data_IF_963813443687
#
_entry.id   IF_963813443687
#
_cell.length_a   1.000
_cell.length_b   1.000
_cell.length_c   1.000
_cell.angle_alpha   90.00
_cell.angle_beta   90.00
_cell.angle_gamma   90.00
#
_symmetry.space_group_name_H-M   'P 1'
#
loop_
_entity.id
_entity.type
_entity.pdbx_description
1 polymer ?
#
# COMPACT_ATOMS: atom_id res chain seq x y z
N UNK A 1 -32.27 0.95 -39.89
CA UNK A 1 -31.25 0.51 -39.27
C UNK A 1 -31.21 1.89 -38.00
N UNK A 2 -31.55 0.92 -37.15
CA UNK A 2 -31.75 1.76 -35.50
C UNK A 2 -30.51 0.66 -34.92
N UNK A 3 -29.14 1.46 -34.38
CA UNK A 3 -28.82 0.95 -33.56
C UNK A 3 -28.24 1.50 -32.47
N UNK A 4 -29.02 0.48 -31.61
CA UNK A 4 -29.41 1.10 -30.37
C UNK A 4 -28.70 -0.52 -29.54
N UNK A 5 -27.66 0.38 -28.97
CA UNK A 5 -26.45 -0.92 -28.07
C UNK A 5 -26.17 0.45 -26.80
N UNK A 6 -27.20 0.94 -25.91
CA UNK A 6 -27.64 1.30 -25.18
C UNK A 6 -27.37 -0.12 -24.21
N UNK A 7 -25.85 -0.76 -23.90
CA UNK A 7 -26.09 -1.38 -22.54
C UNK A 7 -25.87 -0.69 -21.36
N UNK A 8 -26.93 -0.97 -20.34
CA UNK A 8 -26.40 0.20 -18.98
C UNK A 8 -25.47 -0.49 -18.75
N UNK A 9 -24.24 0.54 -17.92
CA UNK A 9 -23.12 0.61 -17.55
C UNK A 9 -23.27 -0.36 -16.47
N UNK A 10 -22.41 -1.47 -16.34
CA UNK A 10 -22.08 -2.76 -15.30
C UNK A 10 -22.85 -2.33 -14.09
N UNK A 11 -23.84 -2.70 -13.04
CA UNK A 11 -23.93 -2.46 -11.95
C UNK A 11 -22.92 -2.28 -11.19
N UNK A 12 -22.01 -1.74 -10.68
CA UNK A 12 -20.80 -1.99 -10.00
C UNK A 12 -21.04 -2.98 -8.18
N UNK A 13 -21.30 -3.77 -8.19
CA UNK A 13 -21.27 -4.77 -6.66
C UNK A 13 -20.81 -3.81 -5.73
N UNK A 14 -21.18 -3.53 -4.46
CA UNK A 14 -20.98 -2.81 -3.64
C UNK A 14 -18.94 -2.95 -2.97
N UNK A 15 -18.18 -2.21 -2.14
CA UNK A 15 -17.16 -2.33 -2.26
C UNK A 15 -17.00 -3.56 -1.13
N UNK A 16 -15.96 -4.97 -1.75
CA UNK A 16 -15.87 -5.79 -0.52
C UNK A 16 -15.39 -5.54 0.38
N UNK A 17 -15.05 -5.76 1.88
CA UNK A 17 -14.03 -5.92 3.37
C UNK A 17 -12.99 -6.59 2.84
N UNK A 18 -11.91 -5.96 2.43
CA UNK A 18 -10.77 -6.71 2.18
C UNK A 18 -9.71 -7.38 3.37
N UNK A 19 -9.95 -6.39 4.28
CA UNK A 19 -9.39 -6.35 5.93
C UNK A 19 -10.46 -5.96 6.94
N UNK A 20 -10.45 -7.16 8.02
CA UNK A 20 -11.34 -6.92 9.03
C UNK A 20 -10.49 -7.23 9.96
N UNK A 21 -10.08 -6.50 11.38
CA UNK A 21 -9.22 -6.37 12.72
C UNK A 21 -10.18 -5.81 13.44
N UNK A 22 -10.30 -6.58 14.95
CA UNK A 22 -11.16 -5.96 16.08
C UNK A 22 -10.54 -6.65 16.82
N UNK A 23 -10.05 -5.90 18.01
CA UNK A 23 -9.67 -6.45 20.01
C UNK A 23 -8.30 -6.56 19.53
N UNK A 24 -7.29 -6.08 18.67
CA UNK A 24 -6.12 -6.09 18.92
C UNK A 24 -5.14 -5.40 20.23
N UNK A 25 -4.41 -6.14 20.86
CA UNK A 25 -3.41 -5.59 21.48
C UNK A 25 -2.13 -6.30 21.61
N UNK A 26 -1.41 -5.16 20.69
CA UNK A 26 0.12 -5.38 20.19
C UNK A 26 1.26 -5.44 21.32
N UNK A 27 2.11 -5.76 21.52
CA UNK A 27 2.90 -5.73 22.67
C UNK A 27 4.27 -5.83 22.05
N UNK A 28 5.20 -4.73 22.42
CA UNK A 28 6.77 -4.60 21.80
C UNK A 28 7.67 -4.21 22.78
N UNK A 29 8.54 -4.77 22.73
CA UNK A 29 9.72 -4.78 24.22
C UNK A 29 11.17 -4.20 23.19
N UNK A 30 11.11 -2.96 23.54
CA UNK A 30 12.50 -1.87 23.29
C UNK A 30 13.46 -2.94 24.34
N UNK A 31 14.15 -3.76 23.67
CA UNK A 31 15.90 -4.42 24.41
C UNK A 31 16.49 -2.85 24.94
N UNK A 32 16.87 -2.06 24.23
CA UNK A 32 17.53 -0.74 24.45
C UNK A 32 17.09 0.13 25.38
N UNK A 33 15.55 0.30 25.85
CA UNK A 33 15.10 1.31 26.52
C UNK A 33 14.72 0.09 28.17
N UNK A 34 14.45 -1.29 27.77
CA UNK A 34 13.98 -2.08 29.14
C UNK A 34 12.59 -1.73 29.17
N UNK A 35 12.12 -1.56 27.86
CA UNK A 35 10.16 -0.85 28.29
C UNK A 35 9.27 -1.68 27.33
N UNK A 36 8.23 -2.23 27.88
CA UNK A 36 7.44 -2.41 26.93
C UNK A 36 6.13 -1.48 26.01
N UNK A 37 6.02 -1.51 24.94
CA UNK A 37 5.71 -0.86 24.31
C UNK A 37 3.93 -1.14 23.87
N UNK A 38 2.99 -1.07 23.82
CA UNK A 38 1.61 -1.59 23.96
C UNK A 38 0.81 -0.99 22.46
N UNK A 39 0.44 -1.42 21.48
CA UNK A 39 -0.54 -0.95 20.43
C UNK A 39 -1.96 -1.55 20.69
N UNK A 40 -2.81 -0.56 20.91
CA UNK A 40 -4.21 -1.07 21.12
C UNK A 40 -5.35 -0.37 19.93
N UNK A 41 -6.09 -1.96 19.34
CA UNK A 41 -7.15 -1.20 18.41
C UNK A 41 -8.24 -1.83 19.04
N UNK A 42 -8.99 -0.86 20.17
CA UNK A 42 -10.23 -1.77 20.59
C UNK A 42 -11.39 -1.40 19.90
N UNK A 43 -11.53 -0.93 18.54
CA UNK A 43 -12.83 -1.06 17.73
C UNK A 43 -12.54 -1.52 16.65
N UNK A 44 -13.49 -1.88 15.52
CA UNK A 44 -13.71 -2.65 14.67
C UNK A 44 -12.55 -1.82 13.47
N UNK A 45 -11.94 -2.19 13.09
CA UNK A 45 -11.17 -1.56 11.98
C UNK A 45 -11.43 -2.53 10.73
N UNK A 46 -12.14 -2.18 9.35
CA UNK A 46 -12.71 -2.31 8.74
C UNK A 46 -12.34 -1.83 6.84
N UNK A 47 -11.51 -2.31 6.43
CA UNK A 47 -10.74 -1.83 5.28
C UNK A 47 -11.80 -2.80 3.55
N UNK A 48 -12.47 -1.14 3.00
CA UNK A 48 -12.71 -1.78 2.14
C UNK A 48 -12.00 -2.29 0.66
N UNK A 49 -12.69 -2.88 -0.25
CA UNK A 49 -11.71 -2.69 -1.38
C UNK A 49 -12.24 -1.16 -1.99
N UNK A 50 -11.45 -0.98 -3.36
CA UNK A 50 -11.12 0.68 -3.75
C UNK A 50 -11.40 1.52 -3.15
N UNK A 51 -10.53 1.28 -1.60
CA UNK A 51 -10.34 2.79 -0.88
C UNK A 51 -8.88 2.65 -0.34
N UNK A 52 -8.77 3.97 -0.37
CA UNK A 52 -7.78 4.30 0.19
C UNK A 52 -8.05 4.91 1.76
N UNK A 53 -6.56 4.49 2.84
CA UNK A 53 -7.44 4.76 4.24
C UNK A 53 -5.84 5.20 4.63
N UNK A 54 -6.18 6.50 5.31
CA UNK A 54 -5.32 6.85 5.96
C UNK A 54 -4.85 7.37 7.42
N UNK A 55 -3.76 6.29 7.72
CA UNK A 55 -3.21 6.33 9.12
C UNK A 55 -2.95 7.10 9.65
N UNK A 56 -3.26 7.96 10.29
CA UNK A 56 -2.78 9.63 10.76
C UNK A 56 -2.36 9.19 12.66
N UNK A 57 -1.44 10.15 13.07
CA UNK A 57 -0.91 10.27 14.27
C UNK A 57 0.31 10.58 14.49
N UNK A 58 0.82 11.25 15.94
CA UNK A 58 1.89 11.66 16.12
C UNK A 58 2.89 10.58 15.68
N UNK A 59 4.68 10.94 15.34
CA UNK A 59 5.44 10.08 15.50
C UNK A 59 5.57 8.73 16.77
N UNK A 60 5.62 7.97 16.89
CA UNK A 60 5.85 7.04 17.97
C UNK A 60 4.43 6.20 18.65
N UNK A 61 3.65 6.82 18.60
CA UNK A 61 2.50 6.29 18.42
C UNK A 61 1.96 5.04 17.80
N UNK A 62 2.82 4.33 17.31
CA UNK A 62 2.42 2.94 16.95
C UNK A 62 1.79 2.56 15.58
N UNK A 63 2.13 3.46 14.50
CA UNK A 63 1.64 3.68 13.25
C UNK A 63 2.00 2.30 12.70
N UNK A 64 3.45 2.25 12.28
CA UNK A 64 3.93 1.46 11.76
C UNK A 64 3.88 0.00 12.58
N UNK A 65 4.14 0.14 13.82
CA UNK A 65 3.90 -1.39 14.24
C UNK A 65 2.03 -1.92 13.57
N UNK A 66 1.06 -1.02 14.18
CA UNK A 66 -0.17 -1.59 13.90
C UNK A 66 0.00 -2.15 12.05
N UNK A 67 0.71 -1.29 11.23
CA UNK A 67 0.64 -1.35 9.85
C UNK A 67 1.72 -3.33 9.75
N UNK A 68 2.23 -3.42 10.52
CA UNK A 68 3.25 -4.59 10.08
C UNK A 68 2.43 -5.82 10.93
N UNK A 69 1.25 -5.82 11.79
CA UNK A 69 0.95 -6.45 11.24
C UNK A 69 -0.24 -7.02 10.91
N UNK A 70 -1.28 -5.62 9.98
CA UNK A 70 -2.12 -5.80 9.23
C UNK A 70 -1.41 -6.26 8.03
N UNK A 71 -0.26 -6.05 7.78
CA UNK A 71 0.69 -6.54 6.85
C UNK A 71 1.09 -7.44 6.69
N UNK A 72 1.01 -8.49 7.83
CA UNK A 72 1.19 -9.53 8.17
C UNK A 72 3.13 -10.12 8.22
N UNK A 73 3.49 -9.12 8.59
CA UNK A 73 4.97 -8.49 8.63
C UNK A 73 5.40 -8.99 9.94
N UNK A 74 3.97 -9.51 11.09
CA UNK A 74 4.42 -9.31 12.86
C UNK A 74 3.05 -10.13 12.70
N UNK A 75 3.12 -11.03 13.86
CA UNK A 75 2.76 -11.92 14.33
C UNK A 75 1.92 -10.98 15.33
N UNK A 76 0.98 -10.70 15.48
CA UNK A 76 -0.06 -10.47 16.92
C UNK A 76 1.03 -11.02 18.16
N UNK A 77 0.60 -10.76 19.34
CA UNK A 77 0.92 -10.40 20.24
C UNK A 77 -0.21 -11.63 21.21
N UNK A 78 -0.87 -11.33 20.99
CA UNK A 78 -2.25 -12.59 21.68
C UNK A 78 -3.50 -13.17 20.46
N UNK A 79 -2.82 -13.85 20.20
CA UNK A 79 -3.62 -14.26 18.33
C UNK A 79 -5.36 -15.14 19.13
N UNK A 80 -5.09 -15.08 20.09
CA UNK A 80 -6.17 -16.00 20.92
C UNK A 80 -7.44 -14.83 21.47
N UNK A 81 -6.54 -13.59 21.51
CA UNK A 81 -7.52 -12.34 22.23
C UNK A 81 -8.12 -11.35 21.00
N UNK A 82 -7.64 -11.66 20.16
CA UNK A 82 -8.73 -11.21 18.80
C UNK A 82 -9.68 -11.59 18.47
N UNK A 83 -11.22 -11.44 18.23
CA UNK A 83 -12.09 -10.86 18.24
C UNK A 83 -11.92 -11.47 16.96
N UNK A 84 -11.66 -10.74 15.92
CA UNK A 84 -11.49 -10.62 14.30
C UNK A 84 -10.31 -10.47 14.01
N UNK A 85 -9.61 -11.72 12.72
CA UNK A 85 -8.93 -10.83 11.52
C UNK A 85 -9.10 -11.73 10.99
N UNK A 86 -9.38 -11.32 9.70
CA UNK A 86 -9.88 -12.02 8.46
C UNK A 86 -8.90 -11.18 7.16
N UNK A 87 -8.95 -11.64 6.13
CA UNK A 87 -8.21 -10.86 5.30
C UNK A 87 -9.34 -12.04 3.97
N UNK A 88 -9.68 -11.27 2.97
CA UNK A 88 -10.62 -11.48 2.04
C UNK A 88 -9.90 -11.62 0.30
N UNK A 89 -9.32 -12.53 -0.19
CA UNK A 89 -8.31 -11.92 -1.69
C UNK A 89 -9.32 -12.23 -2.85
N UNK A 90 -9.46 -11.57 -3.92
CA UNK A 90 -10.13 -11.87 -5.36
C UNK A 90 -10.08 -13.22 -5.78
N UNK A 91 -10.99 -13.85 -6.10
CA UNK A 91 -10.91 -14.95 -7.30
C UNK A 91 -11.27 -14.69 -8.53
N UNK A 92 -10.25 -15.55 -9.47
CA UNK A 92 -10.61 -15.01 -10.90
C UNK A 92 -12.04 -15.45 -11.88
N UNK A 93 -12.80 -16.01 -10.84
CA UNK A 93 -14.32 -16.07 -11.55
C UNK A 93 -15.11 -14.59 -10.67
N UNK A 94 -14.62 -13.56 -9.90
CA UNK A 94 -15.21 -12.53 -9.36
C UNK A 94 -15.37 -12.34 -8.44
N UNK A 95 -15.50 -13.66 -7.42
CA UNK A 95 -15.88 -14.09 -5.96
C UNK A 95 -14.58 -13.73 -5.30
N UNK A 96 -14.74 -13.92 -4.15
CA UNK A 96 -13.54 -13.41 -2.86
C UNK A 96 -13.64 -15.17 -1.98
N UNK A 97 -12.40 -15.10 -1.54
CA UNK A 97 -11.68 -16.04 -0.29
C UNK A 97 -11.40 -15.43 0.23
N UNK A 98 -11.82 -15.85 1.44
CA UNK A 98 -12.11 -15.69 2.74
C UNK A 98 -11.13 -16.28 3.70
N UNK A 99 -10.04 -15.53 4.16
CA UNK A 99 -8.51 -15.95 5.24
C UNK A 99 -8.84 -16.33 6.61
N UNK A 100 -8.82 -16.51 7.30
CA UNK A 100 -8.86 -16.55 9.19
C UNK A 100 -7.54 -16.44 9.86
N UNK A 101 -7.11 -15.38 9.37
CA UNK A 101 -5.92 -14.89 9.88
C UNK A 101 -5.45 -15.02 11.51
N UNK A 102 -6.64 -15.25 11.83
CA UNK A 102 -6.40 -15.23 13.37
C UNK A 102 -6.19 -16.80 13.66
N UNK A 103 -7.27 -17.88 12.81
CA UNK A 103 -6.77 -18.84 13.13
C UNK A 103 -5.27 -19.50 12.37
N UNK A 104 -5.06 -18.86 11.44
CA UNK A 104 -3.90 -18.98 10.83
C UNK A 104 -2.83 -18.88 11.70
N UNK A 105 -2.64 -17.68 12.36
CA UNK A 105 -1.41 -17.55 13.26
C UNK A 105 -1.67 -18.45 14.64
N UNK A 106 -2.64 -18.81 15.08
CA UNK A 106 -3.11 -19.99 16.33
C UNK A 106 -2.41 -21.04 16.06
N UNK A 107 -2.69 -21.55 14.22
CA UNK A 107 -2.15 -23.30 13.98
C UNK A 107 -0.87 -23.14 13.82
N UNK A 108 -0.09 -21.81 13.29
CA UNK A 108 1.23 -21.71 13.14
C UNK A 108 1.43 -22.22 11.65
N UNK A 109 0.54 -21.57 10.93
CA UNK A 109 0.35 -21.91 9.35
C UNK A 109 1.48 -20.72 9.16
N UNK A 110 2.34 -20.74 8.93
CA UNK A 110 3.41 -19.67 8.23
C UNK A 110 3.31 -19.69 7.19
N UNK A 111 3.99 -20.71 6.25
CA UNK A 111 3.72 -20.71 5.08
C UNK A 111 2.55 -20.42 4.14
N UNK A 112 0.96 -20.40 4.79
CA UNK A 112 0.05 -20.15 4.41
C UNK A 112 0.20 -17.92 4.37
N UNK A 113 0.33 -17.72 5.48
CA UNK A 113 0.57 -16.27 5.83
C UNK A 113 1.91 -15.86 5.01
N UNK A 114 2.48 -16.64 4.74
CA UNK A 114 4.26 -15.93 3.77
C UNK A 114 3.54 -16.03 2.65
N UNK A 115 2.65 -16.64 1.76
CA UNK A 115 2.19 -16.79 0.82
C UNK A 115 1.07 -15.83 0.49
N UNK A 116 -0.03 -15.61 1.48
CA UNK A 116 -1.09 -14.73 1.33
C UNK A 116 -0.29 -13.13 1.29
N UNK A 117 1.14 -13.04 1.99
CA UNK A 117 1.89 -11.62 2.13
C UNK A 117 2.25 -11.73 1.10
N UNK A 118 3.27 -12.65 0.41
CA UNK A 118 3.90 -12.78 -0.80
C UNK A 118 3.27 -12.11 -2.24
N UNK A 119 1.90 -13.28 -2.45
CA UNK A 119 1.13 -12.78 -3.07
C UNK A 119 -0.50 -11.70 -3.27
N UNK A 120 -0.58 -10.88 -2.04
CA UNK A 120 -1.74 -10.02 -1.95
C UNK A 120 -1.53 -8.97 -1.16
N UNK A 121 -0.19 -8.96 -0.66
CA UNK A 121 0.59 -7.67 -0.22
C UNK A 121 1.45 -6.73 -0.87
N UNK A 122 1.42 -5.34 -1.07
CA UNK A 122 2.47 -4.72 -1.27
C UNK A 122 3.00 -3.86 -0.45
N UNK A 123 4.12 -3.42 -0.30
CA UNK A 123 4.80 -2.21 0.88
C UNK A 123 5.85 -1.14 -0.29
N UNK A 124 5.36 -0.17 0.27
CA UNK A 124 6.17 0.86 -0.05
C UNK A 124 6.65 2.00 1.82
N UNK A 125 7.53 1.27 1.89
CA UNK A 125 8.05 1.22 3.04
C UNK A 125 8.68 3.03 3.35
N UNK A 126 9.19 3.22 4.09
CA UNK A 126 9.88 4.71 3.99
C UNK A 126 11.28 4.56 3.69
N UNK A 127 12.16 3.38 4.00
CA UNK A 127 13.32 2.98 3.43
C UNK A 127 13.64 2.46 2.21
N UNK A 128 12.06 2.24 1.82
CA UNK A 128 12.08 1.83 0.03
C UNK A 128 12.57 0.69 0.19
N UNK A 129 13.58 0.21 0.85
CA UNK A 129 14.20 -1.16 0.96
C UNK A 129 14.27 -1.92 -0.75
N UNK A 130 14.49 -0.82 -1.71
CA UNK A 130 15.03 -1.38 -2.96
C UNK A 130 16.55 -1.87 -2.90
N UNK A 131 16.60 -3.24 -4.00
CA UNK A 131 17.73 -3.90 -3.84
C UNK A 131 18.94 -2.98 -4.65
N UNK A 132 20.18 -2.58 -3.74
CA UNK A 132 20.89 -2.29 -4.47
C UNK A 132 22.05 -2.56 -6.20
N UNK A 133 21.83 -3.89 -5.58
CA UNK A 133 21.89 -5.00 -7.13
C UNK A 133 21.14 -5.26 -8.36
N UNK A 134 20.15 -5.26 -8.07
CA UNK A 134 19.23 -4.56 -8.93
C UNK A 134 19.12 -3.19 -9.88
N UNK A 135 18.84 -3.47 -11.15
CA UNK A 135 18.18 -1.78 -11.87
C UNK A 135 17.10 -2.04 -11.36
N UNK A 136 16.35 -0.60 -11.49
CA UNK A 136 14.90 -0.20 -11.36
C UNK A 136 14.16 -1.56 -12.13
N UNK A 137 14.10 -1.15 -13.13
CA UNK A 137 13.78 -2.95 -14.22
C UNK A 137 13.30 -4.01 -13.26
N UNK A 138 14.50 -4.08 -12.79
CA UNK A 138 14.75 -5.55 -11.89
C UNK A 138 13.83 -5.47 -10.77
N UNK A 139 14.26 -4.44 -9.96
CA UNK A 139 13.62 -4.01 -8.61
C UNK A 139 11.94 -4.24 -8.94
N UNK A 140 11.66 -3.75 -10.03
CA UNK A 140 10.14 -3.34 -10.10
C UNK A 140 9.69 -4.87 -10.29
N UNK A 141 10.18 -5.71 -11.23
CA UNK A 141 10.47 -6.94 -11.69
C UNK A 141 9.93 -8.37 -10.27
N UNK A 142 11.16 -7.78 -9.54
CA UNK A 142 11.08 -8.99 -8.22
C UNK A 142 10.06 -9.57 -7.59
N UNK A 143 8.67 -8.80 -7.46
CA UNK A 143 7.45 -9.17 -7.14
C UNK A 143 6.88 -10.55 -8.04
N UNK A 144 6.74 -10.26 -9.34
CA UNK A 144 6.25 -10.81 -9.98
C UNK A 144 7.46 -12.19 -10.65
N UNK A 145 8.28 -12.30 -10.41
CA UNK A 145 9.42 -13.29 -10.42
C UNK A 145 9.12 -14.08 -8.90
N UNK A 146 9.20 -13.69 -7.88
CA UNK A 146 8.91 -14.24 -6.43
C UNK A 146 7.76 -15.31 -7.16
N UNK A 147 6.64 -14.51 -7.17
CA UNK A 147 4.87 -15.35 -8.05
C UNK A 147 4.68 -16.24 -8.84
N UNK A 148 6.24 -16.89 -9.81
CA UNK A 148 6.51 -17.42 -10.83
C UNK A 148 5.67 -17.02 -11.91
N UNK A 149 5.63 -15.56 -12.02
CA UNK A 149 4.85 -14.76 -13.41
C UNK A 149 5.84 -15.01 -14.41
N UNK A 150 5.34 -15.79 -15.79
CA UNK A 150 5.77 -15.89 -16.78
C UNK A 150 6.56 -14.26 -17.74
N UNK A 151 8.12 -14.76 -17.89
CA UNK A 151 8.68 -13.42 -18.28
C UNK A 151 8.19 -12.73 -19.47
N UNK A 152 7.31 -12.83 -20.06
CA UNK A 152 6.57 -12.06 -21.28
C UNK A 152 5.69 -11.19 -20.40
N UNK A 153 4.75 -11.92 -19.68
CA UNK A 153 3.61 -10.92 -18.56
C UNK A 153 4.44 -10.05 -17.95
N UNK A 154 5.81 -10.34 -17.49
CA UNK A 154 6.21 -9.66 -16.04
C UNK A 154 7.05 -8.83 -17.34
N UNK A 155 7.44 -9.07 -18.28
CA UNK A 155 8.04 -7.64 -19.00
C UNK A 155 6.33 -6.53 -19.28
N UNK A 156 5.95 -7.21 -19.73
CA UNK A 156 4.40 -6.24 -19.86
C UNK A 156 3.90 -5.01 -18.85
N UNK A 157 4.08 -5.84 -17.96
CA UNK A 157 3.32 -5.37 -16.62
C UNK A 157 4.16 -3.98 -16.07
N UNK A 158 6.07 -4.65 -16.26
CA UNK A 158 7.00 -3.60 -15.77
C UNK A 158 6.78 -2.25 -16.84
N UNK A 159 6.77 -2.72 -17.96
CA UNK A 159 6.96 -1.38 -18.73
C UNK A 159 5.52 -0.57 -18.72
N UNK A 160 4.25 -1.34 -18.48
CA UNK A 160 2.99 -0.19 -18.22
C UNK A 160 3.48 0.62 -17.07
N UNK A 161 4.18 0.00 -15.74
CA UNK A 161 4.32 0.68 -14.40
C UNK A 161 5.47 1.58 -14.49
N UNK A 162 6.58 1.62 -15.69
CA UNK A 162 7.66 2.34 -15.74
C UNK A 162 7.23 3.44 -16.61
N UNK A 163 6.11 3.49 -17.47
CA UNK A 163 4.83 4.38 -18.14
C UNK A 163 4.19 5.63 -16.92
N UNK A 164 3.38 4.45 -16.37
CA UNK A 164 2.65 5.33 -15.59
C UNK A 164 3.19 5.91 -13.96
N UNK A 165 4.45 5.82 -13.39
CA UNK A 165 4.93 6.39 -12.84
C UNK A 165 6.37 7.33 -13.32
N UNK A 166 6.52 7.61 -15.00
CA UNK A 166 7.65 8.39 -15.75
C UNK A 166 9.04 8.00 -15.24
N UNK A 167 8.70 6.75 -15.41
CA UNK A 167 10.63 5.76 -15.49
C UNK A 167 11.03 5.70 -16.36
N UNK A 168 10.23 5.83 -17.56
CA UNK A 168 10.63 5.10 -18.95
C UNK A 168 11.59 6.28 -19.63
N UNK A 169 11.86 7.87 -19.35
CA UNK A 169 12.73 8.88 -19.31
C UNK A 169 13.51 8.50 -20.95
N UNK A 170 13.99 9.44 -21.23
CA UNK A 170 15.17 9.47 -21.93
C UNK A 170 16.49 9.15 -21.13
N UNK A 171 17.84 8.60 -22.39
CA UNK A 171 18.92 8.82 -21.64
C UNK A 171 19.40 10.13 -20.51
N UNK A 172 19.62 10.45 -19.79
CA UNK A 172 20.13 11.47 -19.11
C UNK A 172 21.13 11.96 -19.59
N UNK A 173 21.47 13.40 -19.97
CA UNK A 173 22.57 14.10 -20.51
C UNK A 173 23.83 13.82 -19.48
N UNK A 174 23.35 13.47 -18.27
CA UNK A 174 25.03 13.16 -17.12
C UNK A 174 25.88 11.83 -17.60
N UNK A 175 26.11 12.08 -18.83
CA UNK A 175 27.32 11.08 -19.08
C UNK A 175 27.51 9.51 -18.92
N UNK A 176 26.88 9.23 -18.88
CA UNK A 176 26.20 7.41 -18.76
C UNK A 176 25.56 6.63 -19.81
N UNK A 177 25.04 7.82 -20.66
CA UNK A 177 24.21 7.48 -21.96
C UNK A 177 22.79 6.37 -21.48
N UNK A 178 22.44 5.51 -20.12
CA UNK A 178 21.89 5.00 -19.98
C UNK A 178 20.14 5.60 -19.51
N UNK A 179 19.27 4.61 -20.15
CA UNK A 179 18.19 5.04 -19.87
C UNK A 179 17.69 4.32 -18.33
N UNK A 180 16.95 5.66 -17.68
CA UNK A 180 16.27 5.63 -16.43
C UNK A 180 16.17 3.49 -15.85
N UNK A 181 15.27 3.07 -16.11
CA UNK A 181 15.19 1.86 -15.98
C UNK A 181 16.10 0.74 -15.88
N UNK A 182 17.04 0.97 -17.19
CA UNK A 182 18.67 0.30 -16.43
C UNK A 182 19.43 0.71 -16.07
N UNK A 183 19.06 1.84 -14.71
CA UNK A 183 19.74 2.60 -14.29
C UNK A 183 19.83 1.62 -12.49
N UNK A 184 20.92 1.34 -12.12
CA UNK A 184 21.28 1.05 -10.69
C UNK A 184 20.39 1.86 -9.68
N UNK A 185 20.18 1.72 -8.27
CA UNK A 185 19.06 2.49 -7.54
C UNK A 185 20.10 3.52 -6.87
N UNK A 186 21.25 3.54 -6.69
CA UNK A 186 22.14 4.24 -6.03
C UNK A 186 22.14 5.71 -7.00
N UNK A 187 21.67 5.73 -8.11
CA UNK A 187 21.58 6.90 -9.25
C UNK A 187 20.49 7.56 -9.11
N UNK A 188 19.50 7.22 -8.18
CA UNK A 188 18.07 7.85 -8.52
C UNK A 188 18.51 8.94 -7.40
N UNK A 189 17.48 9.85 -7.71
CA UNK A 189 16.88 11.03 -7.38
C UNK A 189 15.87 10.05 -6.01
N UNK A 190 15.74 11.21 -4.78
CA UNK A 190 15.23 10.45 -3.79
C UNK A 190 13.33 10.38 -4.13
N UNK A 191 13.05 11.37 -4.69
CA UNK A 191 11.72 11.08 -6.01
C UNK A 191 11.39 9.75 -6.61
N UNK A 192 12.58 9.43 -7.35
CA UNK A 192 12.97 8.54 -8.39
C UNK A 192 12.41 7.05 -7.74
N UNK A 193 13.21 7.03 -6.90
CA UNK A 193 13.52 6.24 -5.59
C UNK A 193 12.39 5.54 -5.21
N UNK A 194 11.56 6.34 -4.60
CA UNK A 194 10.31 6.63 -4.43
C UNK A 194 8.92 5.88 -5.01
N UNK A 195 9.08 6.48 -6.21
CA UNK A 195 8.55 6.42 -7.55
C UNK A 195 8.73 4.79 -8.14
N UNK A 196 10.11 4.04 -7.85
CA UNK A 196 10.15 2.87 -8.26
C UNK A 196 9.68 1.84 -6.68
N UNK A 197 10.31 2.46 -5.93
CA UNK A 197 9.62 1.62 -4.70
C UNK A 197 8.02 1.46 -4.71
N UNK A 198 7.02 2.54 -4.66
CA UNK A 198 5.44 2.50 -4.93
C UNK A 198 5.17 1.59 -6.71
N UNK A 199 6.26 1.58 -7.60
CA UNK A 199 6.09 0.92 -8.71
C UNK A 199 5.75 -0.83 -8.13
N UNK A 200 7.31 -1.24 -7.21
CA UNK A 200 7.43 -2.18 -7.56
C UNK A 200 6.40 -2.74 -6.28
N UNK A 201 6.00 -2.23 -5.28
CA UNK A 201 4.95 -2.57 -4.55
C UNK A 201 3.43 -2.86 -4.87
N UNK A 202 3.25 -2.22 -6.01
CA UNK A 202 2.12 -2.56 -6.83
C UNK A 202 1.97 -3.38 -8.22
N UNK A 203 2.88 -4.02 -8.76
CA UNK A 203 3.42 -4.93 -9.75
C UNK A 203 2.93 -5.64 -9.84
N UNK A 204 2.48 -6.67 -8.65
CA UNK A 204 1.49 -7.83 -8.96
C UNK A 204 0.39 -7.58 -8.72
N UNK A 205 -0.29 -6.83 -8.41
CA UNK A 205 -2.00 -6.20 -8.22
C UNK A 205 -2.31 -6.65 -6.78
N UNK A 206 -1.30 -6.28 -5.31
CA UNK A 206 -1.90 -6.36 -4.62
C UNK A 206 -3.19 -6.62 -3.92
N UNK A 207 -4.38 -7.06 -2.84
CA UNK A 207 -5.42 -6.72 -2.28
C UNK A 207 -5.13 -5.65 -1.36
N UNK A 208 -3.92 -5.53 -1.21
CA UNK A 208 -3.59 -4.63 0.38
C UNK A 208 -2.28 -3.96 0.02
N UNK A 209 -2.32 -2.69 -0.55
CA UNK A 209 -0.83 -2.32 -0.31
C UNK A 209 -0.81 -1.03 0.50
N UNK A 210 0.24 -0.84 1.55
CA UNK A 210 0.72 -0.22 2.53
C UNK A 210 1.64 0.50 2.15
N UNK A 211 1.71 1.71 2.26
CA UNK A 211 2.47 3.00 1.90
C UNK A 211 2.66 3.57 3.46
N UNK A 212 4.22 3.68 3.73
CA UNK A 212 4.31 4.42 4.43
C UNK A 212 5.45 5.64 4.46
N UNK A 213 4.90 6.62 4.77
CA UNK A 213 5.05 8.03 4.63
C UNK A 213 5.43 8.35 3.55
N UNK A 214 4.96 8.38 2.09
CA UNK A 214 5.03 7.92 0.92
C UNK A 214 5.68 10.15 0.60
N UNK A 215 5.84 10.74 1.56
CA UNK A 215 5.77 12.02 1.19
C UNK A 215 7.45 12.46 1.84
N UNK A 216 7.94 11.99 2.89
CA UNK A 216 9.38 12.58 3.38
C UNK A 216 10.39 12.88 2.77
N UNK A 217 9.98 12.26 1.34
CA UNK A 217 11.27 12.72 0.32
C UNK A 217 10.84 13.32 -1.23
N UNK A 218 9.40 13.58 -1.00
CA UNK A 218 8.90 14.13 -2.22
C UNK A 218 8.49 15.70 -2.07
N UNK A 219 8.80 16.76 -3.04
CA UNK A 219 8.35 17.94 -2.77
C UNK A 219 6.74 17.24 -3.05
N UNK A 220 5.71 18.30 -2.71
CA UNK A 220 4.47 18.37 -2.26
C UNK A 220 4.18 17.92 -3.58
N UNK A 221 4.27 18.21 -4.53
CA UNK A 221 3.71 18.55 -6.16
C UNK A 221 4.03 16.69 -6.83
N UNK A 222 5.50 16.01 -6.14
CA UNK A 222 5.85 15.10 -6.80
C UNK A 222 4.60 13.96 -5.79
N UNK A 223 4.90 14.47 -3.99
CA UNK A 223 3.79 13.60 -3.56
C UNK A 223 2.78 12.97 -3.63
N UNK A 224 1.91 14.21 -4.27
CA UNK A 224 0.35 14.49 -4.39
C UNK A 224 0.37 13.33 -6.31
N UNK A 225 1.20 13.55 -7.26
CA UNK A 225 1.14 12.78 -8.51
C UNK A 225 1.93 11.31 -8.03
N UNK A 226 2.01 10.98 -7.41
CA UNK A 226 2.51 9.88 -6.76
C UNK A 226 1.58 8.99 -5.85
N UNK A 227 0.70 9.50 -5.49
CA UNK A 227 -0.61 8.94 -4.49
C UNK A 227 -1.71 9.62 -5.56
N UNK A 228 -2.08 10.07 -6.65
CA UNK A 228 -3.08 10.05 -7.69
C UNK A 228 -2.20 8.77 -8.29
N UNK A 229 -1.44 8.71 -8.74
CA UNK A 229 -1.06 6.54 -9.25
C UNK A 229 -1.51 5.61 -8.71
N UNK A 230 -1.35 5.64 -7.32
CA UNK A 230 -1.58 5.09 -6.27
C UNK A 230 -3.26 4.95 -6.52
N UNK A 231 -4.16 5.47 -6.64
CA UNK A 231 -5.22 5.44 -6.34
C UNK A 231 -5.79 5.09 -7.58
N UNK A 232 -5.49 5.86 -8.54
CA UNK A 232 -5.85 5.14 -10.41
C UNK A 232 -5.41 3.44 -10.41
N UNK A 233 -4.60 3.29 -9.29
CA UNK A 233 -3.67 1.83 -10.07
C UNK A 233 -4.80 0.68 -8.83
N UNK A 234 -4.71 1.34 -7.57
CA UNK A 234 -5.12 0.54 -6.68
C UNK A 234 -6.60 0.53 -6.21
N UNK A 235 -7.05 1.43 -6.34
CA UNK A 235 -8.67 1.96 -5.42
C UNK A 235 -9.75 2.69 -6.87
N UNK A 236 -9.20 2.43 -7.62
CA UNK A 236 -10.25 2.72 -9.05
C UNK A 236 -11.19 1.57 -8.81
N UNK A 237 -12.52 2.03 -9.44
CA UNK A 237 -13.63 0.91 -9.79
C UNK A 237 -13.08 0.08 -10.53
N UNK A 238 -12.23 -0.36 -11.33
CA UNK A 238 -11.99 -1.55 -12.04
C UNK A 238 -11.07 -2.69 -10.98
N UNK A 239 -10.41 -1.62 -10.27
CA UNK A 239 -9.67 -2.84 -8.86
C UNK A 239 -10.55 -3.31 -7.75
N UNK A 240 -9.98 -4.07 -7.11
CA UNK A 240 -10.19 -5.35 -6.07
C UNK A 240 -9.13 -4.99 -4.85
N UNK A 241 -8.35 -3.95 -4.87
CA UNK A 241 -7.77 -3.97 -3.77
C UNK A 241 -7.89 -2.37 -3.57
N UNK A 242 -7.27 -2.03 -2.19
CA UNK A 242 -7.10 -1.79 -1.04
C UNK A 242 -6.02 -0.47 -0.93
N UNK A 243 -5.55 0.41 -0.52
CA UNK A 243 -4.10 1.19 0.27
C UNK A 243 -4.54 1.54 1.17
N UNK A 244 -3.25 1.57 2.31
CA UNK A 244 -3.62 2.08 3.74
C UNK A 244 -2.24 2.79 3.34
N UNK A 245 -2.13 4.30 3.73
CA UNK A 245 -1.43 5.26 3.80
C UNK A 245 -1.12 5.72 5.21
N UNK A 246 0.54 5.38 6.02
CA UNK A 246 0.51 6.40 7.29
C UNK A 246 1.29 7.82 6.55
N UNK A 247 0.35 8.38 7.13
CA UNK A 247 0.78 10.02 6.92
C UNK A 247 0.91 11.20 8.14
N UNK A 248 1.51 12.06 9.02
CA UNK A 248 1.19 12.97 9.79
C UNK A 248 0.53 13.99 8.50
N UNK A 249 0.76 14.05 7.43
CA UNK A 249 0.11 15.12 7.04
C UNK A 249 -1.78 15.25 6.65
N UNK A 250 -2.05 16.16 7.15
CA UNK A 250 -3.70 16.08 7.38
C UNK A 250 -4.34 16.53 6.32
N UNK A 251 -3.71 17.27 5.31
CA UNK A 251 -3.87 18.09 4.11
C UNK A 251 -4.07 16.60 3.58
N UNK A 252 -3.03 15.72 2.77
CA UNK A 252 -2.66 14.79 2.10
C UNK A 252 -3.84 13.68 2.69
N UNK A 253 -4.23 13.34 3.99
CA UNK A 253 -5.45 12.02 4.41
C UNK A 253 -6.40 13.13 3.92
N UNK A 254 -7.11 14.06 4.14
CA UNK A 254 -8.47 14.75 3.56
C UNK A 254 -8.53 14.95 2.01
N UNK A 255 -7.11 14.58 1.39
CA UNK A 255 -7.69 15.02 -0.08
C UNK A 255 -7.44 13.85 -0.43
N UNK A 256 -6.70 12.83 -0.39
CA UNK A 256 -6.50 11.26 -0.47
C UNK A 256 -7.53 10.35 0.09
N UNK A 257 -7.67 9.95 1.24
CA UNK A 257 -8.27 9.04 2.15
C UNK A 257 -9.78 9.18 1.77
N UNK A 258 -10.34 8.02 1.57
CA UNK A 258 -11.77 7.22 1.66
C UNK A 258 -11.95 7.45 3.56
N UNK A 259 -10.93 6.73 3.77
CA UNK A 259 -11.40 6.68 5.63
C UNK A 259 -10.20 6.78 6.18
N UNK A 260 -10.42 8.10 7.43
CA UNK A 260 -9.44 8.01 8.09
C UNK A 260 -9.20 7.53 9.58
N UNK A 261 -8.32 6.75 9.68
CA UNK A 261 -7.98 6.19 10.66
C UNK A 261 -6.57 7.04 12.20
N UNK A 262 -7.55 7.37 13.10
CA UNK A 262 -6.61 8.48 14.04
C UNK A 262 -5.89 7.19 15.11
N UNK A 263 -4.47 7.63 15.67
CA UNK A 263 -3.65 6.95 16.39
C UNK A 263 -3.36 8.24 17.23
N UNK A 264 -3.33 8.14 19.20
CA UNK A 264 -2.82 8.95 19.99
C UNK A 264 -2.12 7.87 20.63
N UNK A 265 -1.05 8.87 21.66
CA UNK A 265 -0.23 8.09 22.37
C UNK A 265 -1.42 7.87 23.77
N UNK A 266 -1.16 7.16 24.74
CA UNK A 266 -2.26 7.13 25.94
C UNK A 266 -1.29 7.68 27.16
N UNK A 267 -2.45 8.36 27.06
CA UNK A 267 -1.76 9.57 28.80
C UNK A 267 -1.31 8.80 29.76
N UNK A 268 -0.02 8.80 30.23
CA UNK A 268 0.85 8.19 31.47
C UNK A 268 0.80 6.51 31.00
N UNK A 269 0.41 5.93 29.91
CA UNK A 269 1.33 4.73 29.35
C UNK A 269 2.07 4.69 28.20
N UNK A 270 3.17 3.58 28.35
CA UNK A 270 3.74 3.29 27.23
C UNK A 270 3.50 2.48 25.61
N UNK A 271 2.26 3.60 25.41
CA UNK A 271 0.89 2.92 25.07
C UNK A 271 0.59 3.66 23.58
N UNK A 272 0.01 3.47 22.41
CA UNK A 272 -0.36 4.00 21.05
C UNK A 272 -1.81 3.12 21.25
N UNK A 273 -3.18 3.97 21.07
CA UNK A 273 -4.55 3.33 20.08
C UNK A 273 -5.14 3.96 18.97
N UNK A 274 -6.20 3.45 18.81
CA UNK A 274 -6.88 3.72 17.57
C UNK A 274 -7.95 4.43 17.89
N UNK A 275 -7.95 5.81 18.41
CA UNK A 275 -9.02 6.56 18.71
C UNK A 275 -10.24 7.33 18.31
N UNK A 276 -10.01 7.07 16.77
CA UNK A 276 -11.27 7.85 16.09
C UNK A 276 -10.79 6.85 14.27
N UNK A 277 -12.22 6.37 13.88
CA UNK A 277 -12.14 6.01 12.52
C UNK A 277 -13.22 6.63 12.13
N UNK A 278 -13.23 7.20 11.52
CA UNK A 278 -13.67 8.03 10.02
C UNK A 278 -13.89 7.99 8.89
N UNK A 279 -15.22 7.95 7.95
CA UNK A 279 -15.69 8.26 6.27
C UNK A 279 -15.17 9.43 6.33
N UNK A 280 -14.64 9.69 4.92
CA UNK A 280 -14.21 11.04 4.72
C UNK A 280 -14.73 11.03 3.18
N UNK A 281 -15.13 11.93 2.25
CA UNK A 281 -14.79 12.11 0.72
C UNK A 281 -13.59 12.81 0.36
N UNK A 282 -13.02 12.27 -0.75
CA UNK A 282 -11.62 12.70 -0.77
C UNK A 282 -11.75 13.71 -1.83
N UNK A 283 -11.13 15.24 -1.76
CA UNK A 283 -11.32 16.44 -2.38
C UNK A 283 -10.56 15.71 -3.51
N UNK A 284 -9.36 15.33 -4.04
CA UNK A 284 -8.60 15.20 -5.11
C UNK A 284 -9.09 13.91 -5.77
N UNK A 285 -10.22 13.32 -5.50
CA UNK A 285 -11.18 12.85 -6.53
C UNK A 285 -11.74 13.33 -7.67
N UNK A 286 -11.89 14.75 -7.50
CA UNK A 286 -12.78 15.75 -8.45
C UNK A 286 -11.63 16.09 -9.49
N UNK A 287 -10.34 16.26 -9.31
CA UNK A 287 -9.51 16.97 -10.24
C UNK A 287 -8.47 15.33 -10.25
N UNK A 288 -8.83 14.70 -11.52
CA UNK A 288 -8.42 14.16 -12.49
C UNK A 288 -7.82 14.86 -13.95
N UNK A 289 -7.19 15.41 -14.02
CA UNK A 289 -6.29 15.42 -15.47
C UNK A 289 -5.85 14.38 -15.76
N UNK A 290 -5.84 13.84 -16.53
CA UNK A 290 -4.80 12.64 -17.12
C UNK A 290 -3.62 13.66 -17.60
N UNK A 291 -2.84 13.78 -16.92
CA UNK A 291 -1.64 14.24 -17.30
C UNK A 291 -0.43 13.54 -16.97
N UNK A 292 0.27 13.16 -17.83
CA UNK A 292 1.93 12.38 -17.20
C UNK A 292 2.52 13.14 -16.70
N UNK A 293 3.27 12.89 -15.90
CA UNK A 293 4.65 13.29 -14.78
C UNK A 293 5.48 13.77 -15.88
N UNK A 294 5.35 13.84 -16.76
CA UNK A 294 6.64 14.46 -17.75
C UNK A 294 7.18 15.84 -17.99
N UNK A 295 6.45 17.01 -17.63
CA UNK A 295 6.50 17.79 -17.57
C UNK A 295 7.21 18.86 -16.16
N UNK A 296 8.09 18.41 -15.61
CA UNK A 296 8.10 19.68 -14.13
C UNK A 296 9.86 19.18 -13.86
N UNK A 297 10.65 19.25 -15.06
CA UNK A 297 11.97 19.48 -14.98
C UNK A 297 12.32 20.51 -16.09
N UNK A 298 12.60 21.92 -15.75
CA UNK A 298 12.86 22.91 -16.29
C UNK A 298 14.20 24.07 -14.62
#
# INVERSE_FOLDING_TARGET
MTDDSTNPPPIESPPEIVLELDGLEQRLFDVERGEEFTVRVSQPLRIASRSLVALLGPSGCGKTTLLTVLGLLRSPSHPQALRRFVMRTPRPDGGWDEHDLRSLWLSGARRSIERLRRERIGFALQSGELLPALTVRENIATPLMLNGVMAAVCRARVDELLESFGLNGPPRLNGSGRRLDQSRINKLSGGEYQRVALARAIVHRPTLLYVDEPTSALNRELAWGALQQVRSLQCSPHSRGAAVMITHDEQLAAAFADMIVRMAPVPGQSAGEVVEVVSNVPTAAAEVPHKPLTEAVT
#
